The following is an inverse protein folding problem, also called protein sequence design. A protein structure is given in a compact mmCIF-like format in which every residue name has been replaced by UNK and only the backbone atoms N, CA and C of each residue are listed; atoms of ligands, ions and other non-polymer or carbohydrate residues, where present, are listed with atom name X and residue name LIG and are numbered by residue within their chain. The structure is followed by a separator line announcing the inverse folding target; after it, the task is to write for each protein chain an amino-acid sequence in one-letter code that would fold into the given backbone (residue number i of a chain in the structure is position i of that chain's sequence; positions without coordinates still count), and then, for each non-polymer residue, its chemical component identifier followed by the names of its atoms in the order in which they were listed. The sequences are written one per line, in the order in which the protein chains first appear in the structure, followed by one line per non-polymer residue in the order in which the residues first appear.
data_IF_040320639311
#
_entry.id   IF_040320639311
#
_cell.length_a   1.000
_cell.length_b   1.000
_cell.length_c   1.000
_cell.angle_alpha   90.00
_cell.angle_beta   90.00
_cell.angle_gamma   90.00
#
_symmetry.space_group_name_H-M   'P 1'
#
loop_
_entity.id
_entity.type
_entity.pdbx_description
1 polymer ?
#
# COMPACT_ATOMS: atom_id res chain seq x y z
N UNK A 1 -6.84 6.59 -14.43
CA UNK A 1 -5.78 5.80 -13.84
C UNK A 1 -7.01 5.82 -12.53
N UNK A 2 -6.72 4.76 -11.12
CA UNK A 2 -7.49 4.94 -10.24
C UNK A 2 -6.24 5.50 -9.57
N UNK A 3 -7.36 6.54 -8.73
CA UNK A 3 -6.92 7.52 -7.93
C UNK A 3 -6.54 6.46 -6.39
N UNK A 4 -5.66 5.60 -6.43
CA UNK A 4 -5.01 5.01 -5.17
C UNK A 4 -4.60 6.21 -4.58
N UNK A 5 -4.41 5.89 -3.28
CA UNK A 5 -4.31 6.96 -1.89
C UNK A 5 -2.47 6.49 -1.67
N UNK A 6 -2.14 7.01 -2.52
CA UNK A 6 -0.24 6.75 -2.67
C UNK A 6 0.41 7.01 -1.45
N UNK A 7 0.23 8.20 -0.91
CA UNK A 7 0.81 8.88 0.44
C UNK A 7 0.00 8.53 1.66
N UNK A 8 -1.49 7.61 1.60
CA UNK A 8 -1.64 7.16 3.07
C UNK A 8 -1.16 5.19 3.04
N UNK A 9 -0.67 5.07 1.72
CA UNK A 9 -0.37 3.93 2.00
C UNK A 9 1.22 4.07 2.38
N UNK A 10 2.08 4.81 1.73
CA UNK A 10 3.15 5.15 2.12
C UNK A 10 3.30 5.38 3.24
N UNK A 11 2.66 6.35 4.39
CA UNK A 11 2.43 7.27 5.58
C UNK A 11 2.33 5.42 6.00
N UNK A 12 1.08 4.82 6.15
CA UNK A 12 0.89 3.74 6.92
C UNK A 12 2.25 2.69 6.76
N UNK A 13 2.60 2.48 5.84
CA UNK A 13 4.39 1.21 5.54
C UNK A 13 5.18 2.25 6.21
N UNK A 14 5.71 3.62 5.93
CA UNK A 14 6.92 4.10 6.82
C UNK A 14 6.61 4.14 8.21
N UNK A 15 5.37 4.23 8.63
CA UNK A 15 5.31 4.46 10.12
C UNK A 15 5.12 2.70 10.95
N UNK A 16 5.89 1.82 10.04
CA UNK A 16 5.92 0.40 10.58
C UNK A 16 7.32 0.71 11.06
N UNK A 17 7.82 -0.80 12.56
CA UNK A 17 9.23 -0.19 12.91
C UNK A 17 9.31 -2.25 13.09
N UNK A 18 10.74 -1.88 12.28
CA UNK A 18 10.99 -3.66 12.01
C UNK A 18 11.07 -4.18 13.49
N UNK A 19 10.74 -5.19 14.00
CA UNK A 19 10.88 -5.63 15.31
C UNK A 19 12.05 -5.43 15.98
N UNK A 20 12.69 -6.39 14.66
CA UNK A 20 14.36 -7.25 15.63
C UNK A 20 15.27 -6.08 15.19
N UNK A 21 14.50 -4.84 14.30
CA UNK A 21 16.31 -4.00 14.59
C UNK A 21 15.47 -2.66 14.47
N UNK A 22 14.86 -2.23 14.81
CA UNK A 22 13.96 -0.86 15.25
C UNK A 22 13.97 0.12 14.17
N UNK A 23 14.08 -0.04 12.69
CA UNK A 23 14.23 0.36 11.37
C UNK A 23 12.83 0.70 10.59
N UNK A 24 12.49 1.60 10.22
CA UNK A 24 11.41 2.11 9.74
C UNK A 24 12.06 1.63 8.00
N UNK A 25 10.75 1.02 7.05
CA UNK A 25 10.91 0.78 6.12
C UNK A 25 10.35 1.92 4.84
N UNK A 26 11.06 2.11 3.49
CA UNK A 26 11.10 2.93 2.84
C UNK A 26 10.04 2.63 1.43
N UNK A 27 8.90 3.24 1.34
CA UNK A 27 8.12 3.16 0.08
C UNK A 27 8.53 3.76 -0.97
N UNK A 28 9.42 2.97 -2.19
CA UNK A 28 10.02 3.19 -3.11
C UNK A 28 8.54 3.44 -4.43
N UNK A 29 8.64 4.47 -5.32
CA UNK A 29 7.97 3.87 -6.53
C UNK A 29 8.64 4.01 -7.89
N UNK A 30 8.32 2.61 -8.24
CA UNK A 30 9.25 2.23 -9.54
C UNK A 30 8.45 2.21 -10.41
N UNK A 31 9.31 1.94 -11.56
CA UNK A 31 8.38 2.18 -13.28
C UNK A 31 7.66 0.81 -13.37
N UNK A 32 7.72 -0.06 -12.16
CA UNK A 32 6.64 -1.26 -12.37
C UNK A 32 5.73 -0.96 -11.44
N UNK A 33 5.78 0.06 -10.34
CA UNK A 33 4.63 -0.04 -9.18
C UNK A 33 5.21 0.89 -8.53
N UNK A 34 5.57 -0.26 -7.37
CA UNK A 34 5.94 0.23 -5.78
C UNK A 34 7.01 -0.93 -5.53
N UNK A 35 8.23 -0.38 -4.89
CA UNK A 35 9.21 -1.27 -4.45
C UNK A 35 9.36 -0.82 -2.44
N UNK A 36 9.71 -1.71 -1.70
CA UNK A 36 9.55 -1.43 -0.28
C UNK A 36 11.35 -1.39 -0.41
N UNK A 37 12.00 -1.14 0.29
CA UNK A 37 13.02 -0.73 0.84
C UNK A 37 12.92 -1.39 2.94
N UNK A 38 13.14 -2.52 3.56
CA UNK A 38 13.49 -2.89 4.50
C UNK A 38 14.90 -3.03 5.16
N UNK A 39 14.63 -2.88 6.54
CA UNK A 39 16.43 -3.55 6.86
C UNK A 39 16.42 -4.85 6.86
N UNK A 40 15.41 -5.63 6.89
CA UNK A 40 15.64 -7.10 6.62
C UNK A 40 14.34 -8.26 5.85
N UNK A 41 14.86 -9.00 4.88
CA UNK A 41 13.90 -9.69 4.18
C UNK A 41 12.68 -9.79 4.64
N UNK A 42 12.38 -10.69 6.40
CA UNK A 42 10.90 -10.98 6.91
C UNK A 42 10.36 -9.79 6.92
N UNK A 43 10.76 -8.58 7.19
CA UNK A 43 9.90 -7.61 7.56
C UNK A 43 10.11 -6.80 6.11
N UNK A 44 10.75 -6.56 5.01
CA UNK A 44 10.62 -6.71 3.47
C UNK A 44 8.86 -7.26 3.53
N UNK A 45 9.04 -8.59 3.37
CA UNK A 45 7.75 -9.50 2.42
C UNK A 45 6.60 -9.03 3.46
N UNK A 46 6.67 -8.75 4.51
CA UNK A 46 5.07 -8.40 5.40
C UNK A 46 5.16 -7.03 5.21
N UNK A 47 6.16 -6.31 4.84
CA UNK A 47 5.62 -4.67 4.16
C UNK A 47 4.91 -4.78 2.98
N UNK A 48 5.30 -5.85 1.92
CA UNK A 48 5.06 -5.98 0.49
C UNK A 48 3.48 -6.63 0.86
N UNK A 49 3.24 -7.85 1.54
CA UNK A 49 2.21 -8.11 1.39
C UNK A 49 1.03 -7.30 2.16
N UNK A 50 1.35 -6.37 3.48
CA UNK A 50 0.38 -5.15 4.16
C UNK A 50 0.15 -4.39 2.62
N UNK A 51 0.60 -3.96 1.81
CA UNK A 51 1.13 -3.02 0.81
C UNK A 51 -0.17 -3.32 0.01
N UNK A 52 -0.09 -4.66 -0.25
CA UNK A 52 -0.94 -5.53 -1.84
C UNK A 52 -2.48 -5.28 -0.77
N UNK A 53 -2.34 -5.84 0.52
CA UNK A 53 -3.38 -5.77 0.77
C UNK A 53 -4.48 -4.14 0.92
N UNK A 54 -3.68 -3.26 1.24
CA UNK A 54 -4.76 -2.27 1.35
C UNK A 54 -4.72 -1.55 0.10
N UNK A 55 -3.50 -1.89 -0.79
CA UNK A 55 -4.07 -1.41 -2.33
C UNK A 55 -5.46 -2.23 -3.09
N UNK A 56 -5.62 -3.60 -2.35
CA UNK A 56 -6.71 -4.25 -2.95
C UNK A 56 -7.69 -3.64 -2.72
N UNK A 57 -7.97 -3.49 -0.96
CA UNK A 57 -9.20 -2.94 -0.61
C UNK A 57 -9.42 -1.40 -1.20
N UNK A 58 -8.75 -0.81 -0.93
CA UNK A 58 -8.86 1.03 -2.14
C UNK A 58 -9.52 0.13 -3.33
N UNK A 59 -8.92 -0.51 -3.84
CA UNK A 59 -9.45 -0.56 -5.56
C UNK A 59 -10.74 -1.14 -5.06
N UNK A 60 -11.09 -2.50 -4.20
CA UNK A 60 -12.80 -2.60 -4.12
C UNK A 60 -13.38 -1.71 -3.98
N UNK A 61 -12.82 -0.85 -2.74
CA UNK A 61 -13.41 0.35 -2.16
C UNK A 61 -14.09 1.54 -3.56
N UNK A 62 -13.06 1.66 -4.26
CA UNK A 62 -13.30 2.68 -5.87
C UNK A 62 -14.06 1.78 -6.86
N UNK A 63 -13.56 0.76 -7.17
CA UNK A 63 -15.02 -0.22 -7.58
C UNK A 63 -16.45 0.11 -7.22
N UNK A 64 -16.70 -0.36 -5.42
CA UNK A 64 -17.90 -0.33 -5.51
C UNK A 64 -18.54 1.03 -5.39
N UNK A 65 -17.74 2.16 -5.33
CA UNK A 65 -18.29 3.39 -5.41
C UNK A 65 -18.78 3.78 -7.03
N UNK A 66 -18.02 3.31 -7.44
CA UNK A 66 -18.35 3.79 -9.07
C UNK A 66 -19.35 2.69 -9.29
N UNK A 67 -19.45 1.67 -9.06
CA UNK A 67 -20.70 1.16 -9.35
C UNK A 67 -21.62 1.89 -9.00
N UNK A 68 -21.71 1.97 -8.01
CA UNK A 68 -22.62 2.61 -7.11
C UNK A 68 -23.48 4.34 -7.50
N UNK A 69 -22.45 4.68 -8.33
CA UNK A 69 -22.79 5.81 -9.11
C UNK A 69 -23.37 5.80 -10.07
N UNK A 70 -23.00 4.81 -11.23
CA UNK A 70 -23.44 4.43 -12.15
C UNK A 70 -24.93 3.86 -12.28
N UNK A 71 -25.39 3.04 -10.87
CA UNK A 71 -26.46 2.72 -10.80
C UNK A 71 -27.77 3.94 -10.35
N UNK A 72 -27.17 5.33 -9.80
CA UNK A 72 -27.57 5.94 -9.37
C UNK A 72 -28.21 6.67 -10.70
N UNK A 73 -28.40 6.63 -12.03
CA UNK A 73 -29.09 7.20 -13.07
C UNK A 73 -29.89 5.95 -13.40
#
# INVERSE_FOLDING_TARGET
MFDLNYDLIKKEIESEMCEEHGLHPELVKTDEGFGIKACCEPFREKMVEKSGRMIEEETKTILDKMMKDLFKE
#
